data_IF_595769224236
#
_entry.id   IF_595769224236
#
_cell.length_a   1.000
_cell.length_b   1.000
_cell.length_c   1.000
_cell.angle_alpha   90.00
_cell.angle_beta   90.00
_cell.angle_gamma   90.00
#
_symmetry.space_group_name_H-M   'P 1'
#
loop_
_entity.id
_entity.type
_entity.pdbx_description
1 polymer ?
#
# COMPACT_ATOMS: atom_id res chain seq x y z
N UNK A 1 -15.80 13.98 5.83
CA UNK A 1 -16.05 12.60 6.81
C UNK A 1 -16.67 11.76 5.93
N UNK A 2 -16.96 11.01 4.79
CA UNK A 2 -17.93 10.23 4.52
C UNK A 2 -16.77 9.04 3.69
N UNK A 3 -16.40 7.95 4.54
CA UNK A 3 -15.86 6.94 3.92
C UNK A 3 -16.96 5.84 4.99
N UNK A 4 -17.44 5.95 5.94
CA UNK A 4 -18.16 4.82 6.62
C UNK A 4 -19.17 3.85 5.91
N UNK A 5 -19.23 3.75 4.53
CA UNK A 5 -20.39 3.20 3.87
C UNK A 5 -19.82 2.92 2.81
N UNK A 6 -18.87 2.17 2.23
CA UNK A 6 -18.50 1.76 1.09
C UNK A 6 -17.91 0.63 1.15
N UNK A 7 -19.37 -0.48 1.52
CA UNK A 7 -19.67 -1.91 1.54
C UNK A 7 -18.43 -2.84 2.00
N UNK A 8 -17.99 -3.14 2.92
CA UNK A 8 -17.14 -4.15 3.44
C UNK A 8 -17.91 -5.68 3.49
N UNK A 9 -18.47 -5.40 2.38
CA UNK A 9 -18.73 -7.13 1.92
C UNK A 9 -17.92 -7.21 0.46
N UNK A 10 -17.56 -8.28 0.34
CA UNK A 10 -17.70 -8.87 -0.90
C UNK A 10 -18.12 -9.08 -1.84
N UNK A 11 -18.35 -8.94 -3.26
CA UNK A 11 -19.27 -9.12 -4.31
C UNK A 11 -18.83 -10.40 -4.47
N UNK A 12 -20.26 -11.16 -5.16
CA UNK A 12 -20.37 -12.41 -5.34
C UNK A 12 -18.93 -13.00 -6.06
N UNK A 13 -18.60 -11.94 -6.93
CA UNK A 13 -17.61 -11.98 -8.30
C UNK A 13 -15.79 -11.36 -7.95
N UNK A 14 -15.77 -10.43 -6.72
CA UNK A 14 -14.51 -9.21 -6.47
C UNK A 14 -14.67 -9.26 -5.44
N UNK A 15 -13.39 -8.94 -4.63
CA UNK A 15 -12.90 -8.31 -3.69
C UNK A 15 -12.96 -6.81 -3.86
N UNK A 16 -13.15 -6.17 -2.40
CA UNK A 16 -13.77 -5.10 -2.11
C UNK A 16 -12.13 -4.28 -1.93
N UNK A 17 -11.14 -3.10 -3.12
CA UNK A 17 -10.07 -2.78 -2.57
C UNK A 17 -9.44 -2.69 -1.15
N UNK A 18 -10.69 -1.34 -0.72
CA UNK A 18 -10.58 -0.59 0.31
C UNK A 18 -10.43 -2.11 1.63
N UNK A 19 -11.06 -2.86 1.45
CA UNK A 19 -11.20 -4.09 2.52
C UNK A 19 -9.93 -4.66 2.45
N UNK A 20 -9.29 -4.76 1.53
CA UNK A 20 -7.74 -5.90 0.76
C UNK A 20 -6.97 -5.01 1.61
N UNK A 21 -6.56 -3.24 1.88
CA UNK A 21 -6.29 -2.95 2.25
C UNK A 21 -6.25 -2.59 3.66
N UNK A 22 -7.23 -2.53 3.93
CA UNK A 22 -7.61 -2.82 5.70
C UNK A 22 -6.81 -3.91 6.53
N UNK A 23 -7.46 -5.08 5.76
CA UNK A 23 -7.12 -6.29 6.19
C UNK A 23 -5.28 -6.62 5.99
N UNK A 24 -4.80 -6.08 5.17
CA UNK A 24 -3.16 -5.60 4.48
C UNK A 24 -2.74 -5.16 5.81
N UNK A 25 -2.92 -3.73 6.25
CA UNK A 25 -2.66 -3.15 7.36
C UNK A 25 -2.74 -3.96 8.76
N UNK A 26 -3.26 -4.40 9.33
CA UNK A 26 -3.80 -5.39 10.21
C UNK A 26 -2.82 -6.28 10.39
N UNK A 27 -2.38 -7.06 9.17
CA UNK A 27 -1.11 -8.07 9.43
C UNK A 27 0.04 -7.45 9.06
N UNK A 28 0.63 -6.30 8.63
CA UNK A 28 2.00 -6.13 7.91
C UNK A 28 2.10 -5.98 9.56
N UNK A 29 3.66 -6.36 9.31
CA UNK A 29 4.78 -6.73 10.71
C UNK A 29 5.27 -4.81 10.70
N UNK A 30 6.02 -4.36 11.75
CA UNK A 30 6.17 -3.19 12.45
C UNK A 30 7.36 -2.90 12.43
N UNK A 31 8.62 -3.70 11.30
CA UNK A 31 9.37 -3.73 10.55
C UNK A 31 9.28 -3.61 9.14
N UNK A 32 8.03 -3.83 8.42
CA UNK A 32 7.28 -3.57 7.22
C UNK A 32 7.89 -2.48 6.12
N UNK A 33 8.39 -2.57 5.38
CA UNK A 33 8.70 -1.42 3.87
C UNK A 33 7.37 -1.26 3.09
N UNK A 34 6.59 -0.45 2.83
CA UNK A 34 5.62 -0.40 1.93
C UNK A 34 6.57 0.48 0.85
N UNK A 35 6.32 0.11 -0.26
CA UNK A 35 6.77 0.37 -1.65
C UNK A 35 6.06 0.46 -2.99
N UNK A 36 5.39 1.44 -3.37
CA UNK A 36 4.25 1.20 -4.13
C UNK A 36 4.35 2.14 -5.46
N UNK A 37 3.95 2.37 -6.56
CA UNK A 37 3.85 2.44 -7.81
C UNK A 37 2.55 3.39 -8.18
N UNK A 38 2.13 4.34 -9.23
CA UNK A 38 1.31 5.40 -8.67
C UNK A 38 -0.27 4.38 -9.40
N UNK A 39 -1.71 4.79 -8.74
CA UNK A 39 -2.57 4.70 -8.90
C UNK A 39 -3.88 4.25 -8.17
N UNK A 40 -4.92 4.43 -8.46
CA UNK A 40 -6.19 4.44 -7.04
C UNK A 40 -5.76 3.44 -6.83
N UNK A 41 -5.42 2.53 -6.98
CA UNK A 41 -5.07 1.44 -5.58
C UNK A 41 -4.31 2.27 -4.55
N UNK A 42 -2.98 2.67 -4.87
CA UNK A 42 -1.88 3.62 -4.07
C UNK A 42 -2.39 4.47 -3.35
N UNK A 43 -3.29 5.49 -4.49
CA UNK A 43 -3.66 6.92 -3.44
C UNK A 43 -4.60 6.59 -2.46
N UNK A 44 -5.16 4.67 -2.65
CA UNK A 44 -6.22 4.75 -1.19
C UNK A 44 -5.60 4.22 -0.24
N UNK A 45 -4.42 3.27 -0.45
CA UNK A 45 -3.49 2.98 0.30
C UNK A 45 -3.01 3.59 1.28
N UNK A 46 -2.82 5.21 0.62
CA UNK A 46 -2.37 6.19 1.63
C UNK A 46 -2.71 7.01 2.18
N UNK A 47 -4.23 6.49 2.28
CA UNK A 47 -5.03 6.90 3.57
C UNK A 47 -5.58 5.87 4.96
N UNK A 48 -5.10 4.10 4.31
CA UNK A 48 -5.08 3.46 5.59
C UNK A 48 -3.96 2.87 5.48
N UNK A 49 -2.70 2.96 4.99
CA UNK A 49 -1.43 2.48 5.50
C UNK A 49 -0.43 3.58 6.39
N UNK A 50 -0.29 2.85 7.67
CA UNK A 50 0.57 3.78 8.80
C UNK A 50 2.06 4.10 8.49
N UNK A 51 2.96 4.96 7.79
CA UNK A 51 4.38 4.69 7.94
C UNK A 51 4.57 4.09 9.10
N UNK A 52 5.79 3.05 9.20
CA UNK A 52 6.51 2.48 10.72
C UNK A 52 7.26 2.99 11.13
N UNK A 53 8.32 3.98 10.44
CA UNK A 53 9.16 4.72 10.37
C UNK A 53 9.72 5.30 9.31
N UNK A 54 10.74 6.13 9.47
CA UNK A 54 11.32 7.08 8.30
C UNK A 54 11.83 6.26 6.75
N UNK A 55 11.57 6.34 5.98
CA UNK A 55 11.98 5.25 4.84
C UNK A 55 11.22 4.04 4.61
N UNK A 56 9.87 4.29 5.88
CA UNK A 56 9.15 2.94 5.53
C UNK A 56 8.20 3.15 4.64
N UNK A 57 7.54 3.79 3.97
CA UNK A 57 6.73 4.54 2.55
C UNK A 57 7.65 4.83 1.65
N UNK A 58 7.46 4.50 0.35
CA UNK A 58 8.15 4.80 -0.68
C UNK A 58 7.33 4.43 -1.83
N UNK A 59 6.76 5.84 -2.60
CA UNK A 59 6.35 6.20 -4.16
C UNK A 59 6.92 7.05 -4.93
N UNK A 60 6.56 6.80 -6.14
CA UNK A 60 7.19 8.02 -6.71
C UNK A 60 6.94 9.17 -7.16
N UNK A 61 5.86 9.60 -5.59
CA UNK A 61 5.53 10.83 -5.91
C UNK A 61 4.98 11.87 -6.88
N UNK A 62 5.68 12.90 -7.43
CA UNK A 62 4.99 13.44 -8.19
C UNK A 62 5.09 13.14 -9.65
N UNK A 63 5.89 11.85 -9.72
CA UNK A 63 5.98 11.97 -10.97
C UNK A 63 4.89 10.46 -11.03
N UNK A 64 4.38 9.80 -10.60
CA UNK A 64 3.88 8.90 -10.54
C UNK A 64 3.92 7.65 -11.73
N UNK A 65 4.82 7.15 -11.83
CA UNK A 65 5.64 6.30 -12.65
C UNK A 65 5.09 5.21 -12.34
N UNK A 66 4.34 4.73 -13.37
CA UNK A 66 3.78 2.87 -12.97
C UNK A 66 4.74 2.03 -13.41
N UNK A 67 4.82 1.15 -13.15
CA UNK A 67 5.82 -0.03 -13.08
C UNK A 67 7.05 0.08 -12.36
N UNK A 68 7.33 0.71 -11.46
CA UNK A 68 8.57 1.36 -10.87
C UNK A 68 9.02 0.17 -9.67
N UNK A 69 7.61 -0.29 -8.88
CA UNK A 69 7.79 -0.66 -7.84
C UNK A 69 7.92 -2.33 -7.05
N UNK A 70 8.28 -2.62 -8.40
CA UNK A 70 8.80 -4.08 -8.76
C UNK A 70 10.40 -4.18 -7.92
N UNK A 71 10.65 -3.72 -8.94
CA UNK A 71 12.54 -3.36 -8.93
C UNK A 71 12.68 -2.18 -7.88
N UNK A 72 11.65 -1.84 -7.05
CA UNK A 72 12.38 -0.54 -5.79
C UNK A 72 12.17 -1.27 -4.45
N UNK A 73 11.29 -2.70 -4.77
CA UNK A 73 11.09 -3.36 -3.61
C UNK A 73 12.55 -4.48 -3.28
N UNK A 74 12.81 -4.87 -4.81
CA UNK A 74 13.69 -5.79 -5.01
C UNK A 74 15.03 -4.94 -4.05
N UNK A 75 15.42 -3.80 -4.16
CA UNK A 75 16.88 -2.90 -4.14
C UNK A 75 16.52 -2.64 -2.64
N UNK A 76 15.00 -2.73 -2.09
CA UNK A 76 14.96 -2.14 -0.99
C UNK A 76 15.30 -3.28 0.10
N UNK A 77 14.60 -4.78 -0.84
CA UNK A 77 14.95 -5.73 0.68
C UNK A 77 16.68 -5.96 -0.14
N UNK A 78 17.37 -5.60 -0.98
CA UNK A 78 18.81 -5.89 -1.08
C UNK A 78 20.10 -4.69 -0.28
N UNK A 79 19.30 -3.32 0.08
CA UNK A 79 19.77 -2.46 0.79
C UNK A 79 19.79 -2.73 2.46
N UNK A 80 18.19 -3.69 2.34
CA UNK A 80 18.10 -3.49 3.81
C UNK A 80 17.35 -5.33 3.96
N UNK A 81 18.25 -5.70 4.32
CA UNK A 81 18.96 -7.28 3.94
C UNK A 81 18.29 -8.16 5.58
N UNK A 82 18.45 -7.72 6.47
CA UNK A 82 17.54 -8.13 7.64
C UNK A 82 15.90 -8.82 7.52
#
# INVERSE_FOLDING_TARGET
>A
MFFASQRLESTVDHLNPVHVLQELENQLPDNAILISDDGDFVATAAYIFRSRGLLTWLDPGVFGTLGVGTESALDAKLVRSE
#
